data_IF_139472554079
#
_entry.id   IF_139472554079
#
_cell.length_a   1.000
_cell.length_b   1.000
_cell.length_c   1.000
_cell.angle_alpha   90.00
_cell.angle_beta   90.00
_cell.angle_gamma   90.00
#
_symmetry.space_group_name_H-M   'P 1'
#
loop_
_entity.id
_entity.type
_entity.pdbx_description
1 polymer ?
#
# COMPACT_ATOMS: atom_id res chain seq x y z
N UNK A 1 9.39 0.11 7.17
CA UNK A 1 11.15 -0.19 7.74
C UNK A 1 11.74 0.92 8.58
N UNK A 2 11.49 2.33 8.10
CA UNK A 2 12.23 3.38 8.59
C UNK A 2 11.53 4.00 9.79
N UNK A 3 10.69 3.40 10.48
CA UNK A 3 9.99 4.27 11.83
C UNK A 3 10.11 2.53 12.53
N UNK A 4 10.39 1.65 12.52
CA UNK A 4 10.76 0.75 12.59
C UNK A 4 12.35 1.03 13.63
N UNK A 5 13.05 1.38 12.83
CA UNK A 5 14.44 2.03 13.12
C UNK A 5 14.55 3.36 14.25
N UNK A 6 13.44 4.34 13.78
CA UNK A 6 13.03 5.18 14.46
C UNK A 6 13.05 4.59 16.03
N UNK A 7 11.88 3.80 16.42
CA UNK A 7 11.39 3.49 17.42
C UNK A 7 12.79 2.43 18.18
N UNK A 8 13.41 1.64 17.37
CA UNK A 8 14.96 1.01 17.79
C UNK A 8 15.70 2.10 19.02
N UNK A 9 15.69 3.03 18.06
CA UNK A 9 16.81 3.90 18.77
C UNK A 9 16.15 5.14 19.76
N UNK A 10 14.79 5.18 20.13
CA UNK A 10 14.09 5.63 21.24
C UNK A 10 15.32 5.83 22.45
N UNK A 11 15.47 7.35 22.84
CA UNK A 11 16.50 7.31 23.94
C UNK A 11 17.96 6.54 23.67
N UNK A 12 18.62 6.22 22.44
CA UNK A 12 19.53 5.93 22.28
C UNK A 12 20.47 6.94 21.57
N UNK A 13 20.16 8.05 21.46
CA UNK A 13 20.83 9.31 21.09
C UNK A 13 20.57 9.52 19.08
N UNK A 14 19.59 8.74 18.93
CA UNK A 14 19.02 9.32 17.79
C UNK A 14 17.77 9.92 17.85
N UNK A 15 16.94 10.95 17.23
CA UNK A 15 15.75 12.01 17.55
C UNK A 15 15.06 11.78 16.01
N UNK A 16 13.81 11.82 16.27
CA UNK A 16 12.85 11.80 14.88
C UNK A 16 12.74 13.75 14.95
N UNK A 17 13.31 13.81 14.00
CA UNK A 17 13.11 15.90 13.67
C UNK A 17 12.48 15.98 12.64
N UNK A 18 11.97 15.57 11.63
CA UNK A 18 10.40 15.59 10.47
C UNK A 18 10.39 13.99 10.31
N UNK A 19 8.71 14.11 10.12
CA UNK A 19 7.96 12.78 9.52
C UNK A 19 7.16 13.38 8.08
N UNK A 20 7.24 12.68 7.02
CA UNK A 20 6.31 12.94 6.12
C UNK A 20 5.16 12.50 6.74
N UNK A 21 4.19 12.81 5.24
CA UNK A 21 3.16 12.37 5.10
C UNK A 21 2.95 11.14 4.64
N UNK A 22 1.70 10.06 5.21
CA UNK A 22 2.18 8.86 4.70
C UNK A 22 1.97 8.91 3.51
N UNK A 23 2.44 7.48 2.50
CA UNK A 23 2.55 7.55 1.22
C UNK A 23 1.85 5.92 0.94
N UNK A 24 0.95 6.33 0.11
CA UNK A 24 -0.25 5.18 -0.18
C UNK A 24 0.18 4.24 -0.59
N UNK A 25 0.00 3.12 -0.04
CA UNK A 25 0.36 1.68 -0.12
C UNK A 25 0.55 0.93 -1.79
N UNK A 26 1.05 0.00 -1.83
CA UNK A 26 1.01 -0.68 -3.33
C UNK A 26 -0.27 -1.21 -3.90
N UNK A 27 -0.91 -0.54 -4.78
CA UNK A 27 -2.17 -1.12 -5.54
C UNK A 27 -1.51 -2.65 -5.84
N UNK A 28 -3.11 -3.26 -5.83
CA UNK A 28 -3.02 -4.84 -6.84
C UNK A 28 -3.34 -3.98 -8.22
N UNK A 29 -3.27 -4.21 -9.15
CA UNK A 29 -3.27 -3.92 -10.63
C UNK A 29 -3.15 -5.07 -11.46
N UNK A 30 -4.31 -4.71 -12.51
CA UNK A 30 -4.70 -5.63 -13.46
C UNK A 30 -3.77 -5.17 -14.61
N UNK A 31 -3.89 -5.92 -16.01
CA UNK A 31 -3.48 -5.90 -17.31
C UNK A 31 -4.62 -5.23 -17.84
N UNK A 32 -4.66 -4.09 -18.31
CA UNK A 32 -5.48 -2.96 -19.18
C UNK A 32 -6.34 -3.73 -20.06
N UNK A 33 -5.68 -4.79 -20.92
CA UNK A 33 -6.27 -5.98 -21.91
C UNK A 33 -6.99 -7.12 -21.14
N UNK A 34 -6.97 -7.09 -19.77
CA UNK A 34 -7.54 -8.49 -18.94
C UNK A 34 -9.20 -8.37 -18.90
N UNK A 35 -9.38 -9.70 -19.68
CA UNK A 35 -11.34 -9.61 -20.43
C UNK A 35 -11.68 -9.41 -18.31
N UNK A 36 -12.61 -8.60 -18.85
CA UNK A 36 -13.46 -7.61 -17.82
C UNK A 36 -14.41 -8.79 -16.34
N UNK A 37 -14.83 -9.33 -16.96
CA UNK A 37 -15.02 -10.73 -16.26
C UNK A 37 -14.07 -10.98 -15.23
N UNK A 38 -13.51 -11.49 -15.83
CA UNK A 38 -11.87 -12.03 -14.45
C UNK A 38 -11.52 -10.77 -13.80
N UNK A 39 -11.33 -9.49 -14.10
CA UNK A 39 -11.43 -8.72 -13.43
C UNK A 39 -12.43 -8.14 -12.25
N UNK A 40 -13.43 -8.03 -12.79
CA UNK A 40 -14.84 -8.35 -11.87
C UNK A 40 -15.06 -8.92 -10.80
N UNK A 41 -14.81 -10.69 -11.49
CA UNK A 41 -14.79 -11.25 -10.51
C UNK A 41 -13.88 -11.33 -9.40
N UNK A 42 -12.15 -11.04 -9.53
CA UNK A 42 -11.42 -11.14 -8.97
C UNK A 42 -11.46 -9.70 -7.87
N UNK A 43 -12.10 -8.37 -8.34
CA UNK A 43 -12.40 -7.81 -7.16
C UNK A 43 -13.36 -7.82 -6.41
N UNK A 44 -14.19 -8.53 -6.68
CA UNK A 44 -15.40 -9.07 -5.64
C UNK A 44 -14.92 -9.90 -4.95
N UNK A 45 -13.99 -10.85 -5.00
CA UNK A 45 -13.46 -11.98 -4.82
C UNK A 45 -12.09 -11.25 -3.46
N UNK A 46 -12.01 -10.51 -3.32
CA UNK A 46 -10.79 -9.79 -2.80
C UNK A 46 -11.48 -8.98 -1.52
N UNK A 47 -12.60 -8.30 -2.40
CA UNK A 47 -13.50 -7.44 -1.12
C UNK A 47 -14.46 -7.70 -0.33
N UNK A 48 -13.98 -9.83 -0.59
CA UNK A 48 -14.88 -10.36 0.67
C UNK A 48 -14.28 -10.92 2.08
N UNK A 49 -13.02 -10.61 1.61
CA UNK A 49 -12.09 -11.16 2.94
C UNK A 49 -12.16 -10.18 3.62
N UNK A 50 -12.71 -10.19 4.89
CA UNK A 50 -12.87 -9.66 5.80
C UNK A 50 -12.01 -10.04 7.31
N UNK A 51 -10.94 -9.10 7.22
CA UNK A 51 -10.06 -9.32 8.43
C UNK A 51 -10.14 -9.10 9.67
N UNK A 52 -11.77 -8.95 9.91
CA UNK A 52 -12.30 -9.31 11.18
C UNK A 52 -12.27 -10.60 11.75
N UNK A 53 -12.69 -11.59 10.62
CA UNK A 53 -13.26 -12.62 10.73
C UNK A 53 -12.08 -13.88 10.94
N UNK A 54 -11.51 -14.31 11.74
CA UNK A 54 -10.60 -14.61 11.99
C UNK A 54 -10.24 -16.15 10.86
N UNK A 55 -11.48 -16.67 10.45
CA UNK A 55 -11.41 -17.72 9.25
C UNK A 55 -10.79 -17.05 7.97
N UNK A 56 -11.60 -15.72 7.28
CA UNK A 56 -10.65 -15.33 6.46
C UNK A 56 -9.27 -14.37 6.97
N UNK A 57 -8.81 -14.45 7.80
CA UNK A 57 -7.22 -13.85 8.25
C UNK A 57 -6.38 -15.24 8.11
N UNK A 58 -6.93 -16.37 8.80
CA UNK A 58 -6.46 -17.83 8.07
C UNK A 58 -6.33 -18.33 6.36
N UNK A 59 -7.01 -17.48 6.08
CA UNK A 59 -6.77 -17.59 4.22
C UNK A 59 -5.55 -17.38 3.81
N UNK A 60 -5.44 -15.92 4.05
CA UNK A 60 -3.95 -14.61 3.50
C UNK A 60 -3.46 -14.61 4.23
N UNK A 61 -2.73 -15.63 5.58
CA UNK A 61 -1.88 -15.85 6.29
C UNK A 61 -0.58 -16.08 5.99
N UNK A 62 -0.29 -17.08 4.77
CA UNK A 62 0.66 -17.46 4.06
C UNK A 62 0.84 -16.58 2.90
N UNK A 63 0.01 -15.35 3.11
CA UNK A 63 0.15 -13.97 1.53
C UNK A 63 1.38 -13.01 2.37
N UNK A 64 1.19 -12.03 1.53
CA UNK A 64 2.33 -10.99 2.31
C UNK A 64 1.16 -10.16 3.49
N UNK A 65 2.25 -10.07 4.85
CA UNK A 65 1.52 -9.67 5.64
C UNK A 65 0.64 -8.09 5.82
N UNK A 66 0.74 -7.56 4.97
CA UNK A 66 -0.12 -6.24 4.84
C UNK A 66 -1.52 -7.12 4.25
N UNK A 67 -1.73 -7.95 3.65
CA UNK A 67 -3.32 -8.40 3.43
C UNK A 67 -4.01 -9.26 4.27
N UNK A 68 -3.16 -8.87 4.83
CA UNK A 68 -3.76 -9.68 6.46
C UNK A 68 -5.28 -8.59 6.84
N UNK A 69 -5.23 -7.53 6.60
CA UNK A 69 -5.69 -6.64 7.02
C UNK A 69 -7.09 -6.33 5.83
N UNK A 70 -6.93 -7.25 4.64
CA UNK A 70 -7.85 -7.17 3.62
C UNK A 70 -7.93 -6.20 3.11
N UNK A 71 -8.86 -5.71 2.19
CA UNK A 71 -8.87 -5.12 0.44
C UNK A 71 -9.86 -4.28 0.58
N UNK A 72 -9.50 -2.97 -0.16
CA UNK A 72 -10.49 -1.83 0.11
C UNK A 72 -10.67 -1.42 -1.63
N UNK A 73 -11.50 -0.88 -2.27
CA UNK A 73 -11.55 -0.23 -3.58
C UNK A 73 -10.22 1.38 -3.48
N UNK A 74 -9.41 1.06 -4.75
CA UNK A 74 -8.67 1.77 -4.76
C UNK A 74 -9.41 2.69 -6.43
N UNK A 75 -9.26 3.55 -5.81
CA UNK A 75 -9.12 4.93 -7.03
C UNK A 75 -8.32 5.89 -7.40
N UNK A 76 -7.78 6.07 -8.89
CA UNK A 76 -6.77 6.91 -9.45
C UNK A 76 -6.28 8.19 -8.36
N UNK A 77 -7.00 8.91 -8.00
CA UNK A 77 -6.96 9.97 -6.88
C UNK A 77 -5.74 9.60 -5.62
N UNK A 78 -6.45 8.27 -5.04
CA UNK A 78 -5.58 7.97 -4.04
C UNK A 78 -3.73 7.54 -3.78
N UNK A 79 -3.68 7.76 -5.27
CA UNK A 79 -2.63 7.90 -5.78
C UNK A 79 -1.63 9.30 -6.12
N UNK A 80 -2.41 10.57 -6.44
CA UNK A 80 -2.33 11.80 -6.74
C UNK A 80 -0.77 12.12 -5.96
N UNK A 81 -0.75 12.04 -4.87
CA UNK A 81 0.69 11.75 -4.25
C UNK A 81 1.66 11.16 -4.71
N UNK A 82 2.01 10.20 -5.41
CA UNK A 82 2.90 9.63 -6.67
C UNK A 82 2.81 10.08 -7.87
N UNK A 83 2.00 10.90 -8.37
CA UNK A 83 2.19 11.61 -9.46
C UNK A 83 2.57 12.93 -9.24
N UNK A 84 2.45 13.36 -8.12
CA UNK A 84 3.18 14.97 -7.78
C UNK A 84 4.90 14.32 -7.52
N UNK A 85 5.09 13.59 -6.90
CA UNK A 85 6.66 13.54 -6.69
C UNK A 85 7.62 12.67 -7.96
N UNK A 86 6.70 12.18 -8.92
CA UNK A 86 7.29 12.13 -10.07
C UNK A 86 7.68 13.24 -10.69
N UNK A 87 6.36 14.20 -10.98
CA UNK A 87 6.34 14.95 -11.35
C UNK A 87 7.24 16.43 -10.73
N UNK A 88 7.40 16.37 -9.55
CA UNK A 88 8.74 16.95 -8.75
C UNK A 88 9.75 16.24 -9.16
N UNK A 89 10.50 15.45 -9.46
CA UNK A 89 11.72 14.26 -9.85
C UNK A 89 11.95 15.05 -10.91
N UNK A 90 11.11 15.40 -12.06
CA UNK A 90 11.29 15.31 -13.58
C UNK A 90 11.63 16.66 -13.71
N UNK A 91 11.15 17.65 -13.21
CA UNK A 91 11.41 19.13 -13.22
C UNK A 91 12.72 19.10 -12.16
N UNK A 92 13.68 19.06 -11.65
CA UNK A 92 14.54 18.52 -11.70
C UNK A 92 15.99 17.70 -12.47
N UNK A 93 16.76 18.69 -12.98
CA UNK A 93 17.33 17.53 -13.74
C UNK A 93 18.51 17.01 -13.13
N UNK A 94 18.70 15.86 -13.35
CA UNK A 94 19.47 15.01 -12.56
C UNK A 94 21.02 15.59 -12.42
N UNK A 95 21.23 16.29 -11.45
CA UNK A 95 22.87 16.63 -11.04
C UNK A 95 23.84 15.06 -10.83
#
# INVERSE_FOLDING_TARGET
MKDRVAAEFTGKGIRVIAVSREIPGSPIIVRRDLDPLITEAMVKALLRIDARRPDHRALVRDWDPEFAWGFVPAEESDYDQVDAIFAALEKEPRR
#
